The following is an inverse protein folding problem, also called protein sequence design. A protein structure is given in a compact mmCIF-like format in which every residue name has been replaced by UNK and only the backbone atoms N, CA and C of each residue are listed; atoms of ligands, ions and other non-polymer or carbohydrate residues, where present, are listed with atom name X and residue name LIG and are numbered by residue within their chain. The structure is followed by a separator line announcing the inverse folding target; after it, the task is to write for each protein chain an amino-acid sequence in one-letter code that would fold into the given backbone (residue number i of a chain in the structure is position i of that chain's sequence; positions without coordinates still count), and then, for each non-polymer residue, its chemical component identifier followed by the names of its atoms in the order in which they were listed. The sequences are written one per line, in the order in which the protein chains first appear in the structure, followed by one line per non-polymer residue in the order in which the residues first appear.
data_IF_967228255428
#
_entry.id   IF_967228255428
#
_cell.length_a   1.000
_cell.length_b   1.000
_cell.length_c   1.000
_cell.angle_alpha   90.00
_cell.angle_beta   90.00
_cell.angle_gamma   90.00
#
_symmetry.space_group_name_H-M   'P 1'
#
loop_
_entity.id
_entity.type
_entity.pdbx_description
1 polymer ?
#
# COMPACT_ATOMS: atom_id res chain seq x y z
N UNK A 1 14.87 -24.13 -3.72
CA UNK A 1 13.91 -22.95 -4.65
C UNK A 1 13.02 -22.34 -4.14
N UNK A 2 12.71 -21.77 -2.90
CA UNK A 2 12.09 -20.99 -2.20
C UNK A 2 12.57 -19.58 -1.81
N UNK A 3 14.21 -19.31 -1.86
CA UNK A 3 14.56 -18.58 -1.13
C UNK A 3 14.59 -17.19 -2.32
N UNK A 4 14.51 -16.89 -3.50
CA UNK A 4 14.28 -15.78 -4.65
C UNK A 4 12.97 -15.11 -4.03
N UNK A 5 11.78 -15.41 -3.82
CA UNK A 5 10.63 -14.89 -3.73
C UNK A 5 10.39 -13.70 -2.53
N UNK A 6 11.35 -14.61 -1.75
CA UNK A 6 11.35 -13.18 -0.29
C UNK A 6 11.71 -11.80 -0.67
N UNK A 7 12.97 -12.26 -1.23
CA UNK A 7 13.91 -10.62 -1.91
C UNK A 7 13.28 -9.48 -2.25
N UNK A 8 12.13 -10.33 -3.86
CA UNK A 8 11.14 -9.49 -4.34
C UNK A 8 10.18 -9.08 -3.39
N UNK A 9 9.38 -9.33 -2.47
CA UNK A 9 8.37 -9.13 -2.06
C UNK A 9 8.19 -7.83 -0.94
N UNK A 10 9.93 -7.77 -0.45
CA UNK A 10 9.55 -6.46 0.07
C UNK A 10 10.53 -5.35 -0.83
N UNK A 11 10.49 -5.41 -1.56
CA UNK A 11 11.25 -4.43 -1.99
C UNK A 11 10.53 -3.30 -3.19
N UNK A 12 9.02 -3.39 -3.16
CA UNK A 12 8.31 -2.87 -3.44
C UNK A 12 7.66 -0.96 -3.31
N UNK A 13 8.02 -1.33 -1.97
CA UNK A 13 8.34 -0.04 -0.89
C UNK A 13 9.03 1.00 -1.04
N UNK A 14 10.42 0.07 -1.57
CA UNK A 14 11.99 0.93 -1.26
C UNK A 14 12.37 1.50 -2.78
N UNK A 15 11.76 0.97 -3.81
CA UNK A 15 12.10 1.98 -5.42
C UNK A 15 11.66 2.88 -5.38
N UNK A 16 10.48 3.64 -5.28
CA UNK A 16 9.94 4.91 -5.34
C UNK A 16 10.45 6.14 -4.67
N UNK A 17 11.69 5.92 -3.59
CA UNK A 17 11.95 7.26 -3.40
C UNK A 17 12.81 7.64 -4.31
N UNK A 18 12.85 7.19 -5.95
CA UNK A 18 13.43 7.83 -6.63
C UNK A 18 12.62 8.93 -8.07
N UNK A 19 12.24 9.61 -7.69
CA UNK A 19 11.90 10.16 -8.37
C UNK A 19 10.58 10.67 -9.46
N UNK A 20 9.54 11.59 -8.78
CA UNK A 20 8.61 12.28 -9.84
C UNK A 20 7.58 13.44 -9.23
N UNK A 21 8.10 14.72 -9.29
CA UNK A 21 7.59 15.76 -8.61
C UNK A 21 5.96 15.71 -9.58
N UNK A 22 5.11 15.31 -9.18
CA UNK A 22 3.40 15.57 -9.44
C UNK A 22 2.14 16.76 -8.26
N UNK A 23 2.14 17.48 -8.69
CA UNK A 23 1.87 18.06 -7.69
C UNK A 23 0.02 17.77 -7.59
N UNK A 24 -0.31 18.23 -6.54
CA UNK A 24 -1.82 18.17 -6.35
C UNK A 24 -2.11 18.20 -4.44
N UNK A 25 -2.65 18.96 -4.39
CA UNK A 25 -3.33 19.09 -2.48
C UNK A 25 -2.35 19.20 -1.73
N UNK A 26 -2.32 19.98 -0.77
CA UNK A 26 -1.78 20.14 0.61
C UNK A 26 -1.74 19.65 1.62
N UNK A 27 -1.15 17.76 1.70
CA UNK A 27 -0.40 17.31 2.55
C UNK A 27 0.73 17.66 3.11
N UNK A 28 1.08 18.14 4.49
CA UNK A 28 2.77 18.51 4.56
C UNK A 28 3.48 17.35 4.64
N UNK A 29 4.29 17.35 3.35
CA UNK A 29 5.23 16.43 3.31
C UNK A 29 7.02 16.53 3.25
N UNK A 30 7.19 15.30 4.26
CA UNK A 30 8.51 16.02 4.43
C UNK A 30 9.40 14.68 4.03
N UNK A 31 10.51 15.26 3.26
CA UNK A 31 11.38 13.43 2.76
C UNK A 31 12.86 14.02 4.00
N UNK A 32 13.05 12.69 4.47
CA UNK A 32 14.11 12.27 5.34
C UNK A 32 14.90 11.55 4.86
N UNK A 33 16.53 12.36 4.27
CA UNK A 33 17.13 11.39 3.86
C UNK A 33 17.12 9.87 4.36
N UNK A 34 17.04 9.32 5.55
CA UNK A 34 17.31 8.21 5.89
C UNK A 34 16.18 7.57 6.46
N UNK A 35 14.95 8.18 6.10
CA UNK A 35 13.66 7.95 6.75
C UNK A 35 12.72 7.33 5.82
N UNK A 36 12.73 7.87 4.43
CA UNK A 36 11.66 7.88 3.62
C UNK A 36 10.84 9.11 3.15
N UNK A 37 9.74 9.20 3.17
CA UNK A 37 8.49 10.40 2.83
C UNK A 37 7.56 10.29 4.07
N UNK A 38 7.49 11.51 4.48
CA UNK A 38 6.12 11.62 5.65
C UNK A 38 5.56 12.47 5.60
N UNK A 39 4.01 12.11 4.77
CA UNK A 39 2.78 12.47 4.60
C UNK A 39 1.72 12.71 5.78
N UNK A 40 1.60 14.25 6.29
CA UNK A 40 0.66 14.36 7.57
C UNK A 40 -0.53 14.69 7.12
N UNK A 41 -1.63 14.14 7.38
CA UNK A 41 -3.11 14.33 7.11
C UNK A 41 -3.75 15.58 8.63
N UNK A 42 -4.53 16.06 8.32
CA UNK A 42 -5.62 16.63 9.04
C UNK A 42 -6.47 15.74 10.14
N UNK A 43 -7.24 14.97 9.93
CA UNK A 43 -7.94 13.83 9.92
C UNK A 43 -7.32 12.30 9.39
N UNK A 44 -8.67 11.08 10.01
CA UNK A 44 -8.37 9.82 9.32
C UNK A 44 -8.71 9.81 8.04
N UNK A 45 -10.06 10.89 7.60
CA UNK A 45 -10.97 10.32 6.60
C UNK A 45 -9.83 10.12 5.40
N UNK A 46 -8.95 11.73 5.46
CA UNK A 46 -7.81 12.16 4.63
C UNK A 46 -6.64 11.30 4.91
N UNK A 47 -6.40 10.75 5.91
CA UNK A 47 -5.59 9.48 5.96
C UNK A 47 -5.98 8.67 4.98
N UNK A 48 -7.18 7.90 5.47
CA UNK A 48 -7.44 6.77 4.87
C UNK A 48 -7.69 6.95 3.32
N UNK A 49 -8.30 8.08 2.56
CA UNK A 49 -7.78 8.20 1.31
C UNK A 49 -6.49 8.60 0.78
N UNK A 50 -5.33 9.28 1.44
CA UNK A 50 -3.98 9.22 1.27
C UNK A 50 -3.19 7.78 1.20
N UNK A 51 -4.11 6.71 2.10
CA UNK A 51 -3.29 5.32 2.28
C UNK A 51 -3.60 4.51 0.69
N UNK A 52 -5.25 5.10 0.64
CA UNK A 52 -5.60 4.01 -0.82
C UNK A 52 -5.14 4.27 -2.23
N UNK A 53 -4.82 5.85 -2.26
CA UNK A 53 -4.51 6.56 -3.38
C UNK A 53 -2.68 6.45 -3.58
N UNK A 54 -2.10 6.02 -2.36
CA UNK A 54 -0.67 5.23 -2.97
C UNK A 54 -0.78 4.23 -3.22
N UNK A 55 -1.69 3.34 -2.64
CA UNK A 55 -1.62 1.47 -2.56
C UNK A 55 -2.23 1.59 -4.49
N UNK A 56 -3.16 2.31 -4.56
CA UNK A 56 -3.65 2.09 -6.08
C UNK A 56 -2.47 2.72 -7.10
N UNK A 57 -2.07 3.58 -6.92
CA UNK A 57 -0.87 4.17 -7.57
C UNK A 57 -0.03 2.81 -8.08
N UNK A 58 0.42 2.43 -6.78
CA UNK A 58 1.51 1.50 -6.69
C UNK A 58 1.37 0.18 -7.31
N UNK A 59 -0.42 -0.75 -6.67
CA UNK A 59 -0.43 -0.96 -7.85
C UNK A 59 -0.50 -1.85 -9.02
N UNK A 60 -1.24 -0.69 -9.51
CA UNK A 60 -1.08 -0.04 -11.08
C UNK A 60 0.45 -0.47 -11.46
N UNK A 61 1.38 1.02 -11.38
CA UNK A 61 2.77 0.13 -11.19
C UNK A 61 3.43 -0.52 -11.45
N UNK A 62 2.61 -1.95 -10.42
CA UNK A 62 3.26 -3.01 -10.48
C UNK A 62 2.98 -3.80 -11.27
N UNK A 63 1.63 -3.40 -11.24
CA UNK A 63 0.91 -4.41 -12.28
C UNK A 63 1.20 -4.42 -13.66
N UNK A 64 1.53 -3.22 -13.90
CA UNK A 64 2.02 -2.85 -15.49
C UNK A 64 3.71 -3.19 -15.91
N UNK A 65 4.48 -3.15 -15.13
CA UNK A 65 6.06 -3.35 -14.30
C UNK A 65 6.27 -5.32 -14.59
N UNK A 66 5.51 -6.11 -14.04
CA UNK A 66 5.16 -7.07 -13.65
C UNK A 66 4.57 -8.13 -13.42
N UNK A 67 3.30 -7.58 -14.28
CA UNK A 67 1.92 -7.92 -14.48
C UNK A 67 1.41 -9.13 -12.76
N UNK A 68 1.40 -8.34 -12.38
CA UNK A 68 1.13 -8.73 -10.61
C UNK A 68 1.53 -7.49 -9.65
N UNK A 69 0.42 -7.47 -8.55
CA UNK A 69 0.74 -6.45 -6.96
C UNK A 69 1.10 -7.37 -5.86
N UNK A 70 1.96 -7.79 -5.20
CA UNK A 70 2.32 -8.28 -4.22
C UNK A 70 2.32 -6.93 -3.28
N UNK A 71 1.32 -7.56 -1.88
CA UNK A 71 1.50 -6.67 -0.63
C UNK A 71 1.36 -7.62 0.55
N UNK A 72 2.27 -6.98 1.69
CA UNK A 72 2.08 -7.52 2.96
C UNK A 72 1.84 -6.46 3.78
N UNK A 73 0.87 -7.01 4.59
CA UNK A 73 -0.53 -6.00 5.75
C UNK A 73 0.31 -6.63 6.91
N UNK A 74 0.98 -5.60 7.69
CA UNK A 74 0.64 -5.39 9.15
C UNK A 74 -0.96 -5.49 9.59
N UNK A 75 -1.08 -5.71 10.61
CA UNK A 75 -2.40 -6.04 11.13
C UNK A 75 -2.78 -4.50 11.92
N UNK A 76 -3.98 -4.56 13.10
CA UNK A 76 -3.88 -2.68 13.59
C UNK A 76 -4.65 -2.08 12.44
N UNK A 77 -4.72 -0.67 12.76
CA UNK A 77 -5.55 -0.17 11.85
C UNK A 77 -5.10 0.42 10.44
N UNK A 78 -4.20 -0.32 9.86
CA UNK A 78 -3.38 -0.08 8.47
C UNK A 78 -5.07 -0.86 7.61
N UNK A 79 -5.44 -1.84 7.84
CA UNK A 79 -6.74 -2.88 7.74
C UNK A 79 -7.42 -2.41 7.55
N UNK A 80 -8.40 -1.32 8.46
CA UNK A 80 -9.51 -0.75 8.66
C UNK A 80 -9.12 0.69 7.88
N UNK A 81 -8.07 1.47 7.67
CA UNK A 81 -7.69 2.77 6.63
C UNK A 81 -7.82 2.08 4.86
N UNK A 82 -7.35 0.86 4.99
CA UNK A 82 -7.82 0.21 3.61
C UNK A 82 -8.83 0.18 3.30
N UNK A 83 -9.68 0.08 4.21
CA UNK A 83 -11.22 0.08 3.53
C UNK A 83 -11.89 0.80 2.83
N UNK A 84 -11.35 1.77 2.16
CA UNK A 84 -11.63 2.61 1.21
C UNK A 84 -11.61 2.20 -0.29
N UNK A 85 -10.70 0.64 -0.36
CA UNK A 85 -10.49 0.14 -1.38
C UNK A 85 -11.38 -0.43 -2.55
N UNK A 86 -12.22 -1.03 -1.09
CA UNK A 86 -13.37 -1.64 -1.97
C UNK A 86 -14.92 -0.50 -2.04
N UNK A 87 -14.60 0.31 -1.60
CA UNK A 87 -15.18 1.55 -1.93
C UNK A 87 -15.46 1.59 -3.64
N UNK A 88 -16.74 2.08 -4.28
CA UNK A 88 -17.25 1.87 -5.03
C UNK A 88 -16.89 2.63 -6.20
N UNK A 89 -15.52 3.40 -5.82
CA UNK A 89 -14.91 4.74 -7.20
C UNK A 89 -13.52 3.28 -7.13
N UNK A 90 -12.93 2.82 -6.00
CA UNK A 90 -11.55 2.48 -6.19
C UNK A 90 -11.68 0.69 -6.52
N UNK A 91 -12.56 0.57 -6.48
CA UNK A 91 -13.30 -1.27 -6.92
C UNK A 91 -13.20 -1.53 -8.34
N UNK A 92 -13.63 -0.38 -9.14
CA UNK A 92 -13.31 -0.19 -10.81
C UNK A 92 -11.93 -0.09 -11.31
N UNK A 93 -10.94 0.43 -10.25
CA UNK A 93 -9.70 1.09 -10.95
C UNK A 93 -9.09 0.10 -10.87
N UNK A 94 -9.01 -0.55 -9.37
CA UNK A 94 -8.05 -1.92 -9.05
C UNK A 94 -8.47 -2.85 -9.56
N UNK A 95 -6.91 -3.68 -9.91
CA UNK A 95 -7.13 -5.05 -10.58
C UNK A 95 -7.26 -6.34 -9.62
N UNK A 96 -7.82 -6.63 -8.60
CA UNK A 96 -8.17 -7.66 -7.75
C UNK A 96 -7.29 -8.75 -8.51
N UNK A 97 -8.03 -9.18 -9.65
CA UNK A 97 -7.07 -10.73 -10.35
C UNK A 97 -6.03 -10.52 -10.23
N UNK A 98 -4.90 -9.73 -10.08
CA UNK A 98 -3.41 -9.78 -10.06
C UNK A 98 -3.06 -9.47 -8.90
N UNK A 99 -4.11 -9.30 -7.85
CA UNK A 99 -3.11 -9.05 -6.24
C UNK A 99 -2.95 -10.44 -5.84
N UNK A 100 -1.90 -10.22 -4.62
CA UNK A 100 -1.06 -11.10 -3.90
C UNK A 100 -1.53 -10.93 -2.41
N UNK A 101 -1.86 -11.12 -1.46
CA UNK A 101 -1.92 -10.19 -0.36
C UNK A 101 -1.11 -11.34 0.68
N UNK A 102 -0.61 -10.89 1.89
CA UNK A 102 -0.30 -11.94 2.49
C UNK A 102 0.02 -10.83 3.80
N UNK A 103 0.14 -11.36 5.33
CA UNK A 103 0.04 -11.09 6.59
C UNK A 103 1.62 -11.16 7.26
N UNK A 104 1.98 -10.28 7.87
CA UNK A 104 3.51 -9.78 8.20
C UNK A 104 3.43 -10.77 9.54
N UNK A 105 2.00 -10.45 10.50
CA UNK A 105 2.13 -11.26 11.17
C UNK A 105 0.32 -11.33 11.80
N UNK A 106 0.43 -12.60 12.10
CA UNK A 106 -0.94 -12.75 12.74
C UNK A 106 -1.32 -13.53 14.19
N UNK A 107 -2.50 -13.27 14.62
CA UNK A 107 -2.76 -13.84 16.20
C UNK A 107 -3.57 -15.32 15.76
N UNK A 108 -2.73 -16.46 16.40
CA UNK A 108 -3.21 -17.25 16.62
C UNK A 108 -4.47 -17.68 17.48
N UNK A 109 -5.35 -16.89 17.26
CA UNK A 109 -6.74 -17.09 18.17
C UNK A 109 -7.98 -18.04 17.18
N UNK A 110 -8.68 -18.39 18.24
CA UNK A 110 -10.31 -19.17 18.26
C UNK A 110 -10.77 -18.72 17.02
N UNK A 111 -11.73 -19.62 16.19
CA UNK A 111 -12.86 -18.63 15.08
C UNK A 111 -13.84 -18.60 16.38
N UNK A 112 -14.51 -17.50 16.50
CA UNK A 112 -15.37 -16.69 17.06
C UNK A 112 -16.60 -17.92 16.61
N UNK A 113 -17.35 -18.30 17.32
CA UNK A 113 -18.67 -18.95 16.92
C UNK A 113 -19.71 -18.21 15.96
#
# INVERSE_FOLDING_TARGET
MTDICLINVVLLIAEKIGGKNKRSNMALTWTHKDRGEIRVQENTEELSTGVVDIIAEISEASILKHGAFCIVLSGGSLVSLMGKLIESLYNKIVDWDKWYVFWAEERAVGKKP
#
